data_IF_365742898849
#
_entry.id   IF_365742898849
#
_cell.length_a   1.000
_cell.length_b   1.000
_cell.length_c   1.000
_cell.angle_alpha   90.00
_cell.angle_beta   90.00
_cell.angle_gamma   90.00
#
_symmetry.space_group_name_H-M   'P 1'
#
loop_
_entity.id
_entity.type
_entity.pdbx_description
1 polymer ?
#
# COMPACT_ATOMS: atom_id res chain seq x y z
N UNK A 1 57.56 -45.39 -20.69
CA UNK A 1 56.94 -45.72 -20.75
C UNK A 1 55.46 -45.00 -19.11
N UNK A 2 55.25 -43.91 -19.88
CA UNK A 2 54.72 -42.91 -18.38
C UNK A 2 53.50 -42.50 -19.29
N UNK A 3 52.22 -42.63 -18.25
CA UNK A 3 50.78 -42.09 -18.81
C UNK A 3 49.65 -42.78 -18.44
N UNK A 4 48.95 -42.42 -17.63
CA UNK A 4 48.54 -40.86 -17.61
C UNK A 4 47.67 -40.84 -16.27
N UNK A 5 47.94 -39.08 -15.77
CA UNK A 5 47.75 -38.45 -14.36
C UNK A 5 45.58 -37.77 -14.73
N UNK A 6 45.20 -38.01 -14.15
CA UNK A 6 43.75 -37.16 -13.31
C UNK A 6 43.52 -36.25 -14.30
N UNK A 7 41.83 -36.15 -14.27
CA UNK A 7 40.98 -35.49 -14.47
C UNK A 7 40.19 -34.45 -13.44
N UNK A 8 40.87 -33.29 -12.42
CA UNK A 8 39.86 -32.39 -11.83
C UNK A 8 39.48 -31.24 -12.95
N UNK A 9 38.55 -31.39 -13.22
CA UNK A 9 37.76 -29.88 -13.56
C UNK A 9 37.12 -29.06 -13.00
N UNK A 10 37.83 -27.60 -12.58
CA UNK A 10 37.35 -26.98 -11.94
C UNK A 10 36.50 -25.78 -12.93
N UNK A 11 35.20 -24.91 -12.65
CA UNK A 11 34.91 -23.55 -12.52
C UNK A 11 34.98 -22.63 -14.12
N UNK A 12 33.84 -22.58 -14.97
CA UNK A 12 33.85 -21.41 -15.21
C UNK A 12 32.60 -20.46 -14.99
N UNK A 13 32.98 -19.50 -13.89
CA UNK A 13 31.62 -18.22 -13.91
C UNK A 13 32.03 -16.90 -15.15
N UNK A 14 31.47 -16.69 -15.81
CA UNK A 14 32.03 -15.61 -16.79
C UNK A 14 31.61 -14.50 -15.84
N UNK A 15 32.83 -13.09 -15.36
CA UNK A 15 32.67 -12.18 -15.17
C UNK A 15 32.77 -11.36 -16.53
N UNK A 16 31.95 -10.30 -17.03
CA UNK A 16 31.62 -9.48 -17.55
C UNK A 16 32.47 -7.69 -17.22
N UNK A 17 33.81 -7.95 -17.00
CA UNK A 17 34.65 -6.60 -17.19
C UNK A 17 34.44 -6.35 -18.70
N UNK A 18 34.05 -5.07 -19.16
CA UNK A 18 34.12 -4.80 -20.63
C UNK A 18 34.61 -2.90 -20.28
N UNK A 19 35.83 -3.08 -21.17
CA UNK A 19 37.07 -1.64 -21.12
C UNK A 19 36.25 -0.80 -21.71
N UNK A 20 37.71 0.50 -20.89
CA UNK A 20 37.31 1.66 -21.16
C UNK A 20 37.78 2.28 -22.32
N UNK A 21 37.61 2.86 -23.13
CA UNK A 21 37.47 3.74 -23.95
C UNK A 21 36.78 3.86 -25.02
N UNK A 22 36.12 5.08 -25.10
CA UNK A 22 35.86 6.12 -26.14
C UNK A 22 34.75 7.11 -26.07
N UNK A 23 35.90 8.19 -25.98
CA UNK A 23 34.86 9.88 -25.35
C UNK A 23 33.53 9.62 -26.32
N UNK A 24 32.51 9.61 -25.65
CA UNK A 24 31.11 9.58 -26.14
C UNK A 24 30.92 11.54 -25.77
N UNK A 25 31.21 12.05 -27.05
CA UNK A 25 30.58 13.34 -27.23
C UNK A 25 29.13 13.45 -26.52
N UNK A 26 28.89 14.41 -25.71
CA UNK A 26 27.97 14.87 -24.89
C UNK A 26 26.27 15.14 -25.53
N UNK A 27 26.45 15.07 -27.34
CA UNK A 27 24.90 15.09 -28.27
C UNK A 27 24.13 14.36 -28.63
N UNK A 28 23.94 12.87 -27.58
CA UNK A 28 22.98 11.97 -28.34
C UNK A 28 22.09 10.80 -27.36
N UNK A 29 22.47 11.49 -26.08
CA UNK A 29 21.66 10.76 -25.22
C UNK A 29 20.06 11.19 -25.03
N UNK A 30 19.38 11.70 -25.95
CA UNK A 30 18.34 11.83 -26.11
C UNK A 30 17.53 11.03 -26.91
N UNK A 31 18.04 9.91 -26.37
CA UNK A 31 17.08 8.68 -27.15
C UNK A 31 15.50 9.00 -26.69
N UNK A 32 14.68 8.62 -28.00
CA UNK A 32 13.04 8.89 -27.62
C UNK A 32 12.79 8.04 -25.91
N UNK A 33 13.12 7.82 -24.89
CA UNK A 33 12.69 7.12 -23.79
C UNK A 33 11.50 7.46 -23.14
N UNK A 34 10.42 6.93 -23.62
CA UNK A 34 9.21 6.97 -22.72
C UNK A 34 9.32 7.29 -21.17
N UNK A 35 8.96 8.02 -20.71
CA UNK A 35 8.93 8.12 -19.29
C UNK A 35 7.21 7.34 -18.75
N UNK A 36 7.56 6.41 -18.39
CA UNK A 36 6.16 5.82 -17.86
C UNK A 36 6.06 6.37 -16.19
N UNK A 37 4.43 6.82 -16.30
CA UNK A 37 3.99 7.01 -14.69
C UNK A 37 2.63 6.68 -14.79
N UNK A 38 2.13 5.93 -15.87
CA UNK A 38 0.87 5.25 -15.79
C UNK A 38 0.86 4.77 -14.33
N UNK A 39 1.74 3.83 -13.96
CA UNK A 39 1.51 2.56 -12.58
C UNK A 39 1.99 3.63 -11.53
N UNK A 40 1.56 3.50 -10.77
CA UNK A 40 1.87 3.80 -9.25
C UNK A 40 3.14 3.21 -8.68
N UNK A 41 4.25 2.59 -9.00
CA UNK A 41 5.26 1.80 -8.40
C UNK A 41 5.93 2.73 -7.88
N UNK A 42 5.95 2.11 -6.35
CA UNK A 42 6.76 3.33 -5.29
C UNK A 42 8.31 3.07 -5.75
N UNK A 43 8.98 3.34 -6.32
CA UNK A 43 10.37 3.16 -6.22
C UNK A 43 10.84 4.61 -5.85
N UNK A 44 9.99 5.27 -5.18
CA UNK A 44 10.59 6.50 -4.77
C UNK A 44 11.47 6.30 -3.47
N UNK A 45 10.95 5.40 -2.99
CA UNK A 45 11.84 4.54 -1.14
C UNK A 45 12.67 4.20 -1.61
N UNK A 46 13.12 3.60 -2.68
CA UNK A 46 14.43 2.58 -2.96
C UNK A 46 15.75 3.03 -2.64
N UNK A 47 16.02 4.28 -2.93
CA UNK A 47 17.24 4.82 -2.03
C UNK A 47 17.29 5.24 -0.56
N UNK A 48 16.01 4.91 0.18
CA UNK A 48 16.50 5.31 1.62
C UNK A 48 16.40 3.79 1.78
N UNK A 49 15.97 2.75 1.32
CA UNK A 49 16.06 1.13 2.16
C UNK A 49 17.40 0.69 1.45
N UNK A 50 18.52 1.47 0.59
CA UNK A 50 19.65 1.13 -0.09
C UNK A 50 20.26 1.23 1.80
N UNK A 51 20.05 2.49 1.84
CA UNK A 51 21.11 3.45 3.18
C UNK A 51 20.47 2.18 4.47
N UNK A 52 19.71 1.76 4.33
CA UNK A 52 19.14 1.05 5.54
C UNK A 52 19.40 -0.36 5.87
N UNK A 53 19.83 -0.61 4.59
CA UNK A 53 19.66 -2.38 4.52
C UNK A 53 20.88 -2.58 5.72
N UNK A 54 21.82 -2.13 5.77
CA UNK A 54 22.19 -2.83 7.20
C UNK A 54 21.66 -3.11 8.66
N UNK A 55 20.73 -2.27 8.72
CA UNK A 55 20.13 -2.16 10.21
C UNK A 55 18.42 -2.89 10.03
N UNK A 56 17.55 -3.28 8.19
CA UNK A 56 16.75 -3.67 8.36
C UNK A 56 16.45 -5.08 7.70
N UNK A 57 17.31 -5.82 7.14
CA UNK A 57 17.92 -7.13 6.57
C UNK A 57 17.04 -8.01 7.58
N UNK A 58 16.97 -9.33 6.98
CA UNK A 58 16.37 -10.20 7.44
C UNK A 58 16.76 -11.59 6.95
N UNK A 59 16.95 -12.15 8.27
CA UNK A 59 18.01 -13.73 7.54
C UNK A 59 17.22 -14.59 7.98
N UNK A 60 16.30 -15.59 6.99
CA UNK A 60 15.38 -16.57 7.17
C UNK A 60 16.08 -17.96 6.65
N UNK A 61 16.18 -18.71 7.63
CA UNK A 61 16.46 -20.20 7.55
C UNK A 61 15.99 -21.35 6.95
N UNK A 62 16.54 -22.05 6.12
CA UNK A 62 15.51 -23.42 4.93
C UNK A 62 14.63 -24.25 5.91
N UNK A 63 14.69 -24.24 7.62
CA UNK A 63 13.83 -24.98 7.94
C UNK A 63 12.66 -24.30 8.79
N UNK A 64 12.80 -22.81 8.80
CA UNK A 64 11.80 -21.60 9.23
C UNK A 64 10.96 -22.07 8.25
N UNK A 65 9.39 -22.02 8.78
CA UNK A 65 8.41 -21.11 8.09
C UNK A 65 7.50 -22.48 7.84
N UNK A 66 8.11 -24.14 7.61
CA UNK A 66 7.69 -24.83 6.91
C UNK A 66 5.67 -25.61 7.04
N UNK A 67 5.48 -24.62 8.04
CA UNK A 67 3.91 -25.43 8.21
C UNK A 67 3.18 -24.09 7.50
N UNK A 68 2.18 -24.46 7.35
CA UNK A 68 1.09 -23.74 7.20
C UNK A 68 0.55 -22.54 8.07
N UNK A 69 0.57 -23.23 9.37
CA UNK A 69 -0.26 -22.38 10.55
C UNK A 69 0.76 -21.58 11.23
N UNK A 70 0.13 -20.12 11.26
CA UNK A 70 1.23 -19.03 11.78
C UNK A 70 0.95 -19.47 13.52
N UNK A 71 -0.68 -19.25 13.84
CA UNK A 71 -0.92 -19.08 15.11
C UNK A 71 -2.60 -19.85 14.76
N UNK A 72 -2.84 -20.88 15.35
CA UNK A 72 -3.86 -21.74 15.30
C UNK A 72 -4.63 -21.04 16.42
N UNK A 73 -4.35 -20.14 17.46
CA UNK A 73 -5.45 -19.55 18.53
C UNK A 73 -5.59 -18.42 18.11
N UNK A 74 -5.42 -17.29 16.47
CA UNK A 74 -5.55 -16.47 16.12
C UNK A 74 -6.88 -16.92 14.92
N UNK A 75 -7.86 -15.55 14.90
CA UNK A 75 -8.78 -15.86 13.78
C UNK A 75 -8.38 -16.10 12.49
N UNK A 76 -7.42 -15.25 12.32
CA UNK A 76 -6.45 -15.21 10.89
C UNK A 76 -5.25 -16.08 11.37
N UNK A 77 -5.63 -17.44 11.22
CA UNK A 77 -4.36 -18.59 11.67
C UNK A 77 -2.99 -18.57 10.63
N UNK A 78 -3.13 -18.03 9.87
CA UNK A 78 -2.17 -18.05 8.76
C UNK A 78 -1.29 -16.66 9.07
N UNK A 79 -1.80 -15.57 9.79
CA UNK A 79 -1.13 -14.30 10.33
C UNK A 79 0.24 -14.66 11.27
N UNK A 80 1.62 -13.88 11.03
CA UNK A 80 2.30 -14.43 11.71
C UNK A 80 1.93 -13.39 13.09
N UNK A 81 2.25 -13.71 14.11
CA UNK A 81 1.82 -12.71 15.26
C UNK A 81 3.39 -11.62 15.13
N UNK A 82 4.51 -11.60 14.69
CA UNK A 82 5.32 -10.64 14.52
C UNK A 82 4.67 -9.49 13.44
N UNK A 83 4.44 -10.23 12.38
CA UNK A 83 3.76 -9.14 11.17
C UNK A 83 2.37 -8.40 12.46
N UNK A 84 1.94 -8.79 13.06
CA UNK A 84 0.67 -8.40 13.49
C UNK A 84 0.40 -7.75 14.60
N UNK A 85 1.79 -7.96 15.08
CA UNK A 85 2.47 -7.06 16.45
C UNK A 85 3.09 -5.45 15.51
N UNK A 86 3.49 -6.00 14.64
CA UNK A 86 4.25 -4.61 13.39
C UNK A 86 3.44 -4.08 13.63
N UNK A 87 2.55 -4.08 13.08
CA UNK A 87 0.79 -3.50 12.22
C UNK A 87 0.33 -2.23 13.23
N UNK A 88 0.12 -3.35 14.44
CA UNK A 88 -0.39 -2.32 15.55
C UNK A 88 0.56 -1.29 16.39
N UNK A 89 1.74 -1.99 16.17
CA UNK A 89 3.07 -0.89 16.79
C UNK A 89 2.95 0.54 15.99
N UNK A 90 2.86 0.22 14.66
CA UNK A 90 3.06 1.32 13.58
C UNK A 90 2.25 1.97 13.61
N UNK A 91 0.60 1.63 13.50
CA UNK A 91 -0.36 2.41 13.73
C UNK A 91 -0.71 3.33 15.32
N UNK A 92 -0.36 2.49 15.72
CA UNK A 92 -0.07 3.22 17.22
C UNK A 92 1.02 4.49 17.32
N UNK A 93 2.11 4.27 16.65
CA UNK A 93 2.78 5.33 16.85
C UNK A 93 2.71 6.38 15.63
N UNK A 94 2.24 5.98 14.64
CA UNK A 94 1.71 7.17 13.74
C UNK A 94 -0.15 7.70 13.89
N UNK A 95 -0.33 6.99 14.71
CA UNK A 95 -1.72 7.49 14.93
C UNK A 95 -2.89 7.61 14.25
N UNK A 96 -2.69 6.81 12.99
CA UNK A 96 -3.24 7.23 11.68
C UNK A 96 -4.86 6.22 11.92
N UNK A 97 -4.80 4.72 12.60
CA UNK A 97 -5.39 4.29 12.94
C UNK A 97 -5.91 3.70 14.33
N UNK A 98 -7.18 3.28 14.41
CA UNK A 98 -7.62 2.21 15.97
C UNK A 98 -7.32 1.10 15.08
N UNK A 99 -6.13 0.20 15.78
CA UNK A 99 -5.57 -0.98 15.79
C UNK A 99 -5.76 -2.27 17.02
N UNK A 100 -5.47 -1.48 17.95
CA UNK A 100 -5.22 -2.54 19.23
C UNK A 100 -6.37 -3.34 19.45
N UNK A 101 -7.48 -2.97 19.58
CA UNK A 101 -8.69 -4.28 20.14
C UNK A 101 -9.54 -4.96 18.81
N UNK A 102 -8.81 -4.68 17.62
CA UNK A 102 -9.43 -5.00 16.06
C UNK A 102 -8.79 -6.18 15.70
N UNK A 103 -9.46 -7.16 14.86
CA UNK A 103 -9.22 -8.04 14.37
C UNK A 103 -8.04 -7.04 12.96
N UNK A 104 -7.31 -8.02 12.65
CA UNK A 104 -6.48 -8.25 11.74
C UNK A 104 -6.39 -9.28 10.97
N UNK A 105 -6.54 -8.86 9.58
CA UNK A 105 -6.49 -10.01 8.17
C UNK A 105 -6.02 -9.82 7.51
N UNK A 106 -4.51 -10.55 6.89
CA UNK A 106 -3.41 -10.08 6.45
C UNK A 106 -3.96 -10.88 5.12
N UNK A 107 -3.49 -10.02 4.02
CA UNK A 107 -3.63 -10.25 2.64
C UNK A 107 -2.60 -10.27 1.25
N UNK A 108 -2.75 -11.12 0.23
CA UNK A 108 -1.54 -10.62 -0.89
C UNK A 108 -1.73 -9.54 -1.63
N UNK A 109 -1.45 -8.67 -0.75
CA UNK A 109 -1.52 -7.22 -1.33
C UNK A 109 -3.16 -6.66 -0.97
N UNK A 110 -3.14 -5.21 -0.47
CA UNK A 110 -4.50 -4.62 -0.93
C UNK A 110 -5.88 -5.62 -1.85
N UNK A 111 -5.59 -5.55 -2.39
CA UNK A 111 -5.98 -6.23 -4.06
C UNK A 111 -6.39 -7.42 -3.13
N UNK A 112 -6.40 -8.63 -2.91
CA UNK A 112 -6.83 -9.51 -2.09
C UNK A 112 -7.71 -9.64 -1.22
N UNK A 113 -7.46 -8.74 -0.01
CA UNK A 113 -7.81 -7.92 0.99
C UNK A 113 -9.14 -7.58 0.35
N UNK A 114 -9.31 -6.54 -0.60
CA UNK A 114 -10.32 -5.96 -1.42
C UNK A 114 -11.06 -6.85 -1.45
N UNK A 115 -10.96 -8.17 -2.12
CA UNK A 115 -11.72 -9.43 -2.46
C UNK A 115 -12.71 -9.94 -1.34
N UNK A 116 -11.60 -10.15 -0.66
CA UNK A 116 -12.42 -10.84 0.92
C UNK A 116 -12.99 -9.57 1.34
N UNK A 117 -13.28 -8.67 1.57
CA UNK A 117 -13.78 -7.77 2.31
C UNK A 117 -15.65 -7.54 1.37
N UNK A 118 -15.09 -7.75 -0.08
CA UNK A 118 -16.77 -7.77 -0.92
C UNK A 118 -17.09 -9.23 -0.64
N UNK A 119 -16.60 -10.17 -0.66
CA UNK A 119 -17.41 -11.66 0.08
C UNK A 119 -17.76 -11.54 1.23
N UNK A 120 -17.01 -11.25 2.05
CA UNK A 120 -16.95 -11.07 3.75
C UNK A 120 -18.64 -10.10 3.92
N UNK A 121 -19.08 -9.15 2.96
CA UNK A 121 -19.79 -8.07 3.10
C UNK A 121 -21.31 -8.64 2.31
N UNK A 122 -20.85 -9.91 1.37
CA UNK A 122 -21.99 -10.13 0.67
C UNK A 122 -22.68 -11.71 0.51
N UNK A 123 -21.55 -12.24 1.80
CA UNK A 123 -21.82 -13.72 1.65
C UNK A 123 -23.56 -14.04 2.00
N UNK A 124 -24.53 -13.30 3.05
CA UNK A 124 -25.52 -13.63 3.28
C UNK A 124 -26.70 -12.51 2.83
N UNK A 125 -26.34 -12.08 1.59
CA UNK A 125 -27.02 -11.31 0.92
C UNK A 125 -27.89 -12.20 0.02
N UNK A 126 -29.58 -12.57 -0.63
CA UNK A 126 -30.04 -13.38 -0.48
C UNK A 126 -29.71 -12.76 -2.61
N UNK A 127 -30.05 -11.16 -3.00
CA UNK A 127 -29.25 -10.48 -4.38
C UNK A 127 -28.03 -10.20 -4.33
N UNK A 128 -27.31 -10.03 -5.52
CA UNK A 128 -26.04 -9.54 -5.61
C UNK A 128 -26.06 -8.31 -5.29
N UNK A 129 -24.96 -7.88 -4.18
CA UNK A 129 -25.13 -5.88 -3.97
C UNK A 129 -24.49 -5.57 -4.66
N UNK A 130 -24.62 -4.39 -4.80
CA UNK A 130 -24.22 -2.96 -5.63
C UNK A 130 -22.87 -2.45 -4.74
N UNK A 131 -21.49 -2.64 -5.66
CA UNK A 131 -20.79 -1.97 -5.36
C UNK A 131 -19.99 -0.94 -6.05
N UNK A 132 -19.83 0.45 -5.08
CA UNK A 132 -19.75 1.83 -5.49
C UNK A 132 -18.46 2.29 -5.34
N UNK A 133 -18.23 3.56 -5.49
CA UNK A 133 -17.10 4.42 -4.99
C UNK A 133 -17.34 5.66 -5.77
N UNK A 134 -17.64 6.86 -4.91
CA UNK A 134 -17.67 8.08 -5.76
C UNK A 134 -16.89 8.58 -6.67
N UNK A 135 -17.23 8.86 -7.58
CA UNK A 135 -16.16 9.62 -8.65
C UNK A 135 -15.26 10.89 -8.45
N UNK A 136 -14.15 11.26 -9.14
CA UNK A 136 -13.71 9.61 -9.44
C UNK A 136 -12.85 9.05 -8.95
N UNK A 137 -12.22 7.41 -9.17
CA UNK A 137 -11.97 6.58 -8.29
C UNK A 137 -10.92 5.62 -8.32
N UNK A 138 -10.34 4.89 -7.84
CA UNK A 138 -9.40 3.61 -7.95
C UNK A 138 -9.60 3.31 -9.29
N UNK A 139 -9.45 3.00 -10.33
CA UNK A 139 -9.55 2.69 -12.06
C UNK A 139 -9.63 1.11 -11.78
N UNK A 140 -9.34 0.94 -11.11
CA UNK A 140 -9.33 -0.89 -10.70
C UNK A 140 -10.19 -1.21 -9.71
N UNK A 141 -10.93 -0.57 -9.18
CA UNK A 141 -12.60 -1.05 -8.51
C UNK A 141 -13.33 -1.98 -9.12
N UNK A 142 -13.88 -1.47 -10.55
CA UNK A 142 -14.57 -1.80 -11.11
C UNK A 142 -14.27 -3.50 -11.81
N UNK A 143 -13.23 -3.50 -12.33
CA UNK A 143 -12.53 -4.66 -12.82
C UNK A 143 -11.99 -5.79 -11.30
N UNK A 144 -11.73 -5.29 -10.73
CA UNK A 144 -11.49 -6.16 -9.43
C UNK A 144 -12.85 -6.60 -8.79
N UNK A 145 -13.84 -5.84 -8.83
CA UNK A 145 -15.31 -6.54 -8.48
C UNK A 145 -15.68 -7.17 -9.75
N UNK A 146 -16.03 -7.19 -10.96
CA UNK A 146 -16.38 -7.86 -12.13
C UNK A 146 -15.69 -8.71 -12.47
N UNK A 147 -14.32 -9.14 -12.27
CA UNK A 147 -13.14 -9.87 -12.71
C UNK A 147 -13.95 -11.49 -13.51
N UNK A 148 -14.59 -11.83 -11.88
CA UNK A 148 -14.55 -13.13 -11.41
C UNK A 148 -16.11 -13.33 -11.85
N UNK A 149 -17.07 -12.16 -12.31
CA UNK A 149 -18.36 -12.56 -12.45
C UNK A 149 -18.85 -13.11 -11.32
N UNK A 150 -19.00 -12.54 -10.25
CA UNK A 150 -19.76 -13.10 -8.74
C UNK A 150 -21.33 -12.89 -8.96
N UNK A 151 -21.73 -14.39 -8.31
CA UNK A 151 -23.18 -13.88 -7.94
C UNK A 151 -23.85 -12.95 -6.99
N UNK A 152 -22.83 -12.78 -5.67
CA UNK A 152 -22.56 -12.46 -4.43
C UNK A 152 -22.66 -10.51 -4.45
N UNK A 153 -21.79 -10.04 -5.61
CA UNK A 153 -21.61 -8.47 -5.96
C UNK A 153 -21.41 -8.21 -7.49
N UNK A 154 -21.83 -7.06 -7.92
CA UNK A 154 -21.50 -6.44 -8.87
C UNK A 154 -20.91 -5.19 -8.90
N UNK A 155 -20.19 -4.67 -10.02
CA UNK A 155 -20.00 -2.90 -9.87
C UNK A 155 -20.69 -2.45 -10.06
N UNK A 156 -21.56 -1.10 -9.07
CA UNK A 156 -22.92 -0.36 -9.06
C UNK A 156 -22.63 0.82 -9.70
N UNK A 157 -20.97 1.42 -9.81
CA UNK A 157 -21.16 2.52 -10.44
C UNK A 157 -20.63 4.06 -9.59
N UNK A 158 -20.55 4.92 -9.89
CA UNK A 158 -20.65 6.26 -8.89
C UNK A 158 -21.51 6.14 -8.13
N UNK A 159 -20.81 6.18 -6.43
CA UNK A 159 -21.76 6.67 -5.36
C UNK A 159 -22.01 8.08 -5.34
N UNK A 160 -21.72 8.72 -6.20
CA UNK A 160 -22.34 10.09 -6.33
C UNK A 160 -23.42 10.37 -6.84
N UNK A 161 -24.09 9.42 -7.36
CA UNK A 161 -25.37 9.35 -8.24
C UNK A 161 -25.93 8.37 -8.33
N UNK A 162 -25.66 7.40 -7.25
CA UNK A 162 -26.65 6.10 -6.80
C UNK A 162 -27.82 6.40 -6.28
N UNK A 163 -28.69 6.07 -6.85
CA UNK A 163 -30.38 6.09 -6.56
C UNK A 163 -31.10 5.02 -5.56
N UNK A 164 -30.25 3.32 -5.53
CA UNK A 164 -31.05 2.54 -5.32
C UNK A 164 -30.66 2.39 -4.10
N UNK A 165 -30.46 3.46 -2.99
CA UNK A 165 -30.26 3.57 -1.83
C UNK A 165 -30.48 2.82 -0.41
N UNK A 166 -31.80 2.39 -1.09
CA UNK A 166 -33.16 1.63 -0.44
C UNK A 166 -32.75 0.01 -0.09
N UNK A 167 -31.24 -0.25 -0.91
CA UNK A 167 -31.25 -1.91 -0.86
C UNK A 167 -29.88 -1.90 -0.54
N UNK A 168 -29.16 -2.91 -0.01
CA UNK A 168 -28.31 -2.92 0.52
C UNK A 168 -26.73 -2.86 -1.05
N UNK A 169 -25.80 -1.82 -0.17
CA UNK A 169 -24.85 -1.81 -0.89
C UNK A 169 -23.58 -1.52 -0.45
N UNK A 170 -22.35 -1.76 -0.93
CA UNK A 170 -21.10 -2.12 -0.58
C UNK A 170 -20.19 -0.49 -1.01
N UNK A 171 -19.96 1.04 -0.27
CA UNK A 171 -19.48 1.61 -0.91
C UNK A 171 -18.26 1.71 -0.37
N UNK A 172 -17.23 1.95 -1.34
CA UNK A 172 -16.06 2.17 -1.09
C UNK A 172 -15.42 3.29 -0.95
N UNK A 173 -14.78 3.69 0.32
CA UNK A 173 -14.05 4.82 0.55
C UNK A 173 -12.79 5.52 0.74
N UNK A 174 -11.95 5.64 -0.62
CA UNK A 174 -10.72 6.11 -0.72
C UNK A 174 -10.35 7.06 -0.44
N UNK A 175 -9.71 7.14 0.91
CA UNK A 175 -9.05 8.36 1.47
C UNK A 175 -7.53 7.99 2.02
N UNK A 176 -6.13 9.27 1.66
CA UNK A 176 -6.56 9.91 0.45
C UNK A 176 -7.42 9.08 -0.98
N UNK A 177 -7.84 9.62 -1.49
CA UNK A 177 -8.53 9.22 -2.99
C UNK A 177 -6.98 8.92 -3.88
N UNK A 178 -7.59 7.66 -4.88
CA UNK A 178 -6.78 7.40 -5.69
C UNK A 178 -8.31 8.28 -6.92
N UNK A 179 -7.47 9.05 -7.98
CA UNK A 179 -6.55 9.66 -8.21
C UNK A 179 -6.07 10.82 -8.06
N UNK A 180 -6.84 11.47 -6.79
CA UNK A 180 -7.22 12.81 -6.95
C UNK A 180 -6.60 13.51 -5.60
N UNK A 181 -6.07 12.14 -4.13
CA UNK A 181 -5.47 12.65 -3.37
C UNK A 181 -6.55 13.27 -2.05
N UNK A 182 -7.56 13.54 -2.55
CA UNK A 182 -8.91 14.20 -1.84
C UNK A 182 -8.92 13.15 -0.64
N UNK A 183 -9.35 13.94 0.45
CA UNK A 183 -9.59 13.39 1.64
C UNK A 183 -10.97 12.96 1.92
N UNK A 184 -11.43 11.85 1.91
CA UNK A 184 -12.91 11.29 1.09
C UNK A 184 -13.48 10.79 2.92
N UNK A 185 -14.96 10.63 2.94
CA UNK A 185 -15.79 10.49 3.59
C UNK A 185 -16.98 9.33 2.77
N UNK A 186 -18.09 9.07 2.86
CA UNK A 186 -19.22 8.28 2.93
C UNK A 186 -19.66 9.34 1.93
N UNK A 187 -20.61 9.37 0.90
CA UNK A 187 -21.27 10.04 0.51
C UNK A 187 -23.02 9.81 0.42
N UNK A 188 -22.88 8.31 0.46
CA UNK A 188 -24.41 7.79 0.25
C UNK A 188 -24.80 7.18 1.90
N UNK A 189 -25.85 7.93 2.49
CA UNK A 189 -26.57 8.24 3.66
C UNK A 189 -27.45 6.78 3.60
N UNK A 190 -27.78 6.07 3.22
CA UNK A 190 -28.53 4.78 3.15
C UNK A 190 -28.29 3.88 4.63
N UNK A 191 -29.68 3.21 5.13
CA UNK A 191 -29.95 2.51 6.45
C UNK A 191 -28.56 1.31 5.92
N UNK A 192 -29.01 0.69 4.89
CA UNK A 192 -28.02 -0.75 5.05
C UNK A 192 -26.82 -0.68 4.30
N UNK A 193 -26.53 0.40 4.30
CA UNK A 193 -25.14 0.53 3.40
C UNK A 193 -23.76 0.09 4.13
N UNK A 194 -22.86 -0.61 3.70
CA UNK A 194 -21.54 -1.26 4.59
C UNK A 194 -20.25 -0.67 3.87
N UNK A 195 -19.55 -0.12 4.74
CA UNK A 195 -18.64 0.70 4.07
C UNK A 195 -16.92 -0.01 4.05
N UNK A 196 -16.32 0.48 2.98
CA UNK A 196 -14.97 0.22 3.17
C UNK A 196 -14.09 0.98 3.01
N UNK A 197 -12.78 0.87 3.94
CA UNK A 197 -12.08 2.20 3.86
C UNK A 197 -10.94 1.62 3.62
N UNK A 198 -10.63 2.41 2.07
CA UNK A 198 -9.20 1.86 1.45
C UNK A 198 -8.32 2.89 1.89
N UNK A 199 -7.74 3.19 2.57
CA UNK A 199 -6.58 3.80 3.35
C UNK A 199 -5.06 3.29 3.26
N UNK A 200 -5.00 3.00 1.69
CA UNK A 200 -3.27 2.70 1.63
C UNK A 200 -2.90 4.00 1.05
N UNK A 201 -2.68 5.25 1.24
CA UNK A 201 -2.55 6.53 1.33
C UNK A 201 -2.47 6.81 2.14
N UNK A 202 -3.11 6.70 3.32
CA UNK A 202 -3.23 7.33 4.98
C UNK A 202 -2.23 7.49 5.42
N UNK A 203 -1.03 8.05 5.61
CA UNK A 203 -0.11 7.88 6.22
C UNK A 203 1.33 9.19 5.40
N UNK A 204 1.91 9.99 6.59
CA UNK A 204 2.27 11.28 7.07
C UNK A 204 3.05 11.70 5.63
N UNK A 205 3.96 10.65 4.77
CA UNK A 205 4.49 11.38 3.58
C UNK A 205 3.52 11.34 2.71
N UNK A 206 2.22 11.18 2.75
CA UNK A 206 1.18 11.46 1.29
C UNK A 206 0.39 12.94 1.90
N UNK A 207 -0.06 12.77 3.04
CA UNK A 207 -1.35 13.77 3.79
C UNK A 207 -0.91 14.21 5.33
N UNK A 208 -1.28 14.77 5.73
CA UNK A 208 -1.65 15.62 7.18
C UNK A 208 -2.09 14.13 7.62
N UNK A 209 -1.93 13.95 8.72
CA UNK A 209 -2.77 12.70 9.71
C UNK A 209 -3.61 13.55 10.77
N UNK A 210 -4.84 14.20 10.61
CA UNK A 210 -5.63 14.85 10.90
C UNK A 210 -6.28 13.93 12.53
N UNK A 211 -6.40 13.13 11.75
CA UNK A 211 -7.55 12.15 13.07
C UNK A 211 -6.54 10.69 12.56
N UNK A 212 -7.28 9.70 13.88
CA UNK A 212 -7.21 8.52 14.39
C UNK A 212 -8.57 8.03 13.35
N UNK A 213 -8.42 6.94 12.64
CA UNK A 213 -9.27 6.67 11.70
C UNK A 213 -9.92 5.14 12.64
N UNK A 214 -11.55 5.18 12.50
CA UNK A 214 -11.64 4.34 13.46
C UNK A 214 -13.52 3.46 12.28
N UNK A 215 -13.18 3.04 11.62
CA UNK A 215 -14.21 2.74 10.29
C UNK A 215 -14.24 1.26 10.71
N UNK A 216 -15.56 0.38 10.10
CA UNK A 216 -15.71 -1.29 10.61
C UNK A 216 -14.26 -1.80 10.05
N UNK A 217 -14.42 -1.82 8.64
CA UNK A 217 -12.99 -1.88 7.55
C UNK A 217 -12.46 -1.45 7.24
N UNK A 218 -10.71 -1.27 7.91
CA UNK A 218 -9.84 0.22 7.16
C UNK A 218 -9.01 -0.88 6.36
N UNK A 219 -8.77 -0.65 5.17
CA UNK A 219 -7.11 -1.04 4.24
C UNK A 219 -6.35 -0.87 4.34
N UNK A 220 -4.91 -1.22 4.36
CA UNK A 220 -3.71 -1.02 4.71
C UNK A 220 -2.72 -1.75 3.20
N UNK A 221 -1.83 -1.70 2.99
CA UNK A 221 -0.43 -2.14 1.93
C UNK A 221 0.87 -1.46 2.18
N UNK A 222 1.74 -2.22 2.79
CA UNK A 222 3.24 -2.26 2.74
C UNK A 222 3.73 -1.20 1.52
N UNK A 223 3.10 -1.49 0.22
CA UNK A 223 3.07 -1.17 -1.30
C UNK A 223 3.48 0.43 -0.80
N UNK A 224 1.99 1.19 -0.16
CA UNK A 224 2.20 2.50 -0.34
C UNK A 224 2.82 3.05 1.13
N UNK A 225 2.71 2.01 2.42
CA UNK A 225 3.62 2.48 2.94
C UNK A 225 4.97 2.18 2.96
N UNK A 226 5.65 1.93 3.13
CA UNK A 226 7.15 1.37 2.82
C UNK A 226 8.02 1.73 1.46
N UNK A 227 6.57 1.65 0.03
CA UNK A 227 7.42 1.25 -0.90
C UNK A 227 7.31 -0.41 -1.54
N UNK A 228 7.36 -1.25 -0.66
CA UNK A 228 7.50 -2.39 -0.85
C UNK A 228 6.69 -3.26 -1.43
N UNK A 229 6.46 -2.76 -3.09
CA UNK A 229 5.23 -3.33 -3.75
C UNK A 229 5.23 -4.50 -3.91
N UNK A 230 6.88 -5.29 -4.25
CA UNK A 230 6.98 -7.05 -4.32
C UNK A 230 6.94 -7.51 -3.44
N UNK A 231 6.31 -7.29 -2.05
CA UNK A 231 6.21 -8.11 -0.87
C UNK A 231 4.80 -8.78 -1.13
N UNK A 232 3.67 -7.96 -1.65
CA UNK A 232 2.70 -8.38 -1.76
C UNK A 232 1.74 -8.91 -0.56
N UNK A 233 2.23 -7.64 0.54
CA UNK A 233 1.52 -7.43 1.76
C UNK A 233 0.54 -6.55 2.13
N UNK A 234 -0.68 -6.71 2.40
CA UNK A 234 -1.94 -5.87 2.99
C UNK A 234 -2.25 -6.44 4.08
N UNK A 235 -3.10 -5.75 4.54
CA UNK A 235 -3.82 -5.88 6.16
C UNK A 235 -5.49 -5.01 5.90
N UNK A 236 -6.16 -6.06 6.43
CA UNK A 236 -7.57 -5.41 6.82
C UNK A 236 -7.55 -4.93 8.58
N UNK A 237 -7.92 -3.96 9.20
CA UNK A 237 -8.26 -3.73 10.17
C UNK A 237 -10.05 -4.19 10.48
N UNK A 238 -10.44 -4.53 11.01
CA UNK A 238 -11.79 -5.11 11.41
C UNK A 238 -11.90 -5.32 12.57
N UNK A 239 -13.72 -4.53 12.88
CA UNK A 239 -13.92 -4.44 13.97
C UNK A 239 -15.04 -5.81 14.23
N UNK A 240 -15.95 -6.31 13.21
CA UNK A 240 -16.54 -7.37 13.77
C UNK A 240 -16.12 -8.74 13.50
N UNK A 241 -16.07 -9.54 14.42
CA UNK A 241 -15.51 -10.99 14.15
C UNK A 241 -16.16 -11.82 13.02
N UNK A 242 -17.48 -11.34 13.12
CA UNK A 242 -18.26 -12.62 11.49
C UNK A 242 -17.62 -11.90 10.58
N UNK A 243 -17.44 -10.72 10.28
CA UNK A 243 -16.70 -9.74 8.84
C UNK A 243 -15.13 -10.51 9.03
N UNK A 244 -14.47 -10.60 9.91
CA UNK A 244 -13.04 -10.81 9.74
C UNK A 244 -13.18 -12.49 9.68
N UNK A 245 -13.83 -13.26 10.18
CA UNK A 245 -13.76 -14.92 10.05
C UNK A 245 -14.09 -14.83 8.43
N UNK A 246 -15.18 -14.23 7.64
CA UNK A 246 -15.13 -14.49 6.41
C UNK A 246 -14.45 -14.11 5.47
N UNK A 247 -13.82 -13.09 5.56
CA UNK A 247 -12.48 -12.35 5.14
C UNK A 247 -11.24 -13.83 5.23
N UNK A 248 -11.01 -14.32 6.27
CA UNK A 248 -10.30 -15.50 6.71
C UNK A 248 -10.47 -16.34 5.98
N UNK A 249 -12.06 -16.93 5.67
CA UNK A 249 -12.50 -17.81 5.37
C UNK A 249 -12.28 -17.63 3.12
N UNK A 250 -12.05 -16.17 3.24
CA UNK A 250 -11.84 -16.34 1.68
C UNK A 250 -10.99 -16.27 1.32
N UNK A 251 -9.87 -16.23 2.24
CA UNK A 251 -8.01 -15.74 1.94
C UNK A 251 -7.35 -17.11 2.11
N UNK A 252 -8.24 -17.97 2.94
CA UNK A 252 -8.11 -19.39 3.12
C UNK A 252 -8.45 -20.60 1.96
N UNK A 253 -9.88 -20.50 1.09
CA UNK A 253 -10.31 -20.93 -0.02
C UNK A 253 -8.91 -20.40 -1.27
N UNK A 254 -9.11 -19.37 -1.20
CA UNK A 254 -8.56 -18.55 -2.14
C UNK A 254 -6.67 -18.85 -2.41
N UNK A 255 -6.09 -18.86 -1.36
CA UNK A 255 -4.58 -18.87 -1.20
C UNK A 255 -3.84 -19.75 -0.15
N UNK A 256 -4.77 -20.57 0.76
CA UNK A 256 -4.04 -21.17 1.95
C UNK A 256 -3.30 -20.48 2.60
N UNK A 257 -3.84 -18.68 2.27
CA UNK A 257 -2.96 -18.02 3.42
C UNK A 257 -2.44 -17.11 2.87
N UNK A 258 -1.45 -17.06 3.13
CA UNK A 258 0.01 -15.40 2.91
C UNK A 258 1.40 -15.92 3.31
N UNK A 259 2.29 -15.69 2.33
CA UNK A 259 3.57 -16.28 2.24
C UNK A 259 4.31 -16.14 3.78
N UNK A 260 4.77 -16.99 4.68
CA UNK A 260 5.57 -16.34 5.67
C UNK A 260 6.89 -15.40 5.50
N UNK A 261 7.71 -15.39 4.37
CA UNK A 261 8.46 -14.88 4.07
C UNK A 261 8.09 -13.41 4.26
N UNK A 262 7.07 -13.39 3.30
CA UNK A 262 6.77 -11.84 2.78
C UNK A 262 6.12 -11.14 4.26
N UNK A 263 5.62 -12.16 4.86
CA UNK A 263 5.19 -11.47 6.83
C UNK A 263 6.26 -11.26 7.83
N UNK A 264 7.22 -12.18 7.59
CA UNK A 264 8.43 -11.41 7.84
C UNK A 264 8.84 -10.70 7.47
N UNK A 265 9.47 -10.56 6.58
CA UNK A 265 10.11 -9.62 5.57
C UNK A 265 9.75 -8.23 5.85
N UNK A 266 8.10 -7.93 6.40
CA UNK A 266 7.50 -6.90 5.87
C UNK A 266 7.03 -6.74 7.76
N UNK A 267 7.47 -7.60 8.49
CA UNK A 267 6.91 -6.92 9.68
C UNK A 267 8.50 -6.77 9.99
N UNK A 268 9.60 -6.94 9.81
CA UNK A 268 10.99 -6.65 10.27
C UNK A 268 11.30 -4.82 9.87
N UNK A 269 10.71 -4.67 8.38
CA UNK A 269 10.12 -3.50 7.84
C UNK A 269 9.70 -2.75 8.55
N UNK A 270 8.69 -2.86 9.04
CA UNK A 270 7.26 -2.02 10.05
C UNK A 270 8.00 -2.20 11.28
N UNK A 271 8.94 -2.82 12.25
CA UNK A 271 9.45 -2.64 13.27
C UNK A 271 10.72 -1.91 13.27
N UNK A 272 10.85 -1.50 12.28
CA UNK A 272 12.28 -1.01 11.91
C UNK A 272 12.26 0.68 11.36
N UNK A 273 10.87 0.97 11.15
CA UNK A 273 9.99 2.07 11.19
C UNK A 273 9.73 2.35 11.88
N UNK A 274 8.90 1.99 12.72
CA UNK A 274 8.56 1.83 14.36
C UNK A 274 9.55 2.34 15.51
N UNK A 275 10.72 1.52 15.53
CA UNK A 275 11.80 1.96 16.24
C UNK A 275 12.32 3.45 15.61
N UNK A 276 12.39 3.69 14.14
CA UNK A 276 12.83 4.96 14.03
C UNK A 276 11.99 6.24 14.11
N UNK A 277 10.64 5.62 14.30
CA UNK A 277 9.82 6.81 14.92
C UNK A 277 9.61 7.01 16.27
N UNK A 278 10.25 6.48 16.94
CA UNK A 278 10.58 6.46 18.88
C UNK A 278 11.92 7.56 18.88
N UNK A 279 13.05 7.23 17.80
CA UNK A 279 14.05 7.45 18.39
C UNK A 279 14.10 9.13 17.53
N UNK A 280 13.35 9.58 17.19
CA UNK A 280 13.20 11.11 16.85
C UNK A 280 12.91 11.73 18.05
N UNK A 281 12.68 10.93 19.09
CA UNK A 281 12.46 12.02 20.54
C UNK A 281 13.45 12.40 21.33
N UNK A 282 14.89 11.62 20.46
CA UNK A 282 16.17 11.75 21.56
C UNK A 282 17.25 12.98 20.70
N UNK A 283 17.82 13.17 21.80
CA UNK A 283 19.27 14.23 21.31
C UNK A 283 20.19 14.50 20.25
N UNK A 284 20.24 13.00 19.35
CA UNK A 284 20.96 12.62 18.28
C UNK A 284 20.30 13.14 17.15
N UNK A 285 21.17 13.77 15.66
CA UNK A 285 20.34 13.56 14.69
C UNK A 285 19.55 12.90 14.42
N UNK A 286 18.23 12.44 13.71
CA UNK A 286 17.70 11.62 13.85
C UNK A 286 18.00 11.26 12.05
N UNK A 287 18.47 10.07 11.71
CA UNK A 287 17.99 9.82 10.58
C UNK A 287 16.74 9.16 10.08
N UNK A 288 16.35 10.17 9.44
CA UNK A 288 15.45 10.71 9.07
C UNK A 288 14.28 9.66 8.97
N UNK A 289 13.18 9.22 9.53
CA UNK A 289 12.47 7.89 9.70
C UNK A 289 11.69 7.97 8.09
N UNK A 290 11.82 6.88 7.69
CA UNK A 290 10.71 6.95 6.29
C UNK A 290 9.82 7.76 5.73
N UNK A 291 8.87 8.27 6.61
CA UNK A 291 7.95 8.72 6.64
C UNK A 291 8.07 10.49 6.24
N UNK A 292 9.69 10.86 7.84
CA UNK A 292 10.04 12.04 7.02
C UNK A 292 10.73 12.10 5.76
N UNK A 293 11.40 11.41 5.27
CA UNK A 293 12.21 11.00 4.09
C UNK A 293 11.23 11.18 2.83
N UNK A 294 10.07 9.95 2.95
CA UNK A 294 9.18 10.27 2.02
C UNK A 294 8.49 11.85 1.87
N UNK A 295 7.68 12.69 2.87
CA UNK A 295 7.32 13.48 3.16
C UNK A 295 8.59 14.89 2.50
N UNK A 296 9.46 14.33 3.07
CA UNK A 296 10.18 15.75 2.01
C UNK A 296 10.74 15.42 0.95
N UNK A 297 11.11 14.14 0.02
CA UNK A 297 10.88 13.72 -1.82
C UNK A 297 9.68 14.38 -2.29
N UNK A 298 8.57 14.09 -1.85
CA UNK A 298 7.39 13.69 -2.03
C UNK A 298 6.88 15.69 -2.12
N UNK A 299 7.28 16.38 -1.15
CA UNK A 299 7.13 18.01 -1.00
C UNK A 299 8.39 18.39 -2.18
N UNK A 300 9.26 18.09 -2.69
CA UNK A 300 10.32 18.69 -3.41
C UNK A 300 9.98 18.22 -5.08
N UNK A 301 9.60 17.18 -5.35
CA UNK A 301 9.03 16.56 -6.61
C UNK A 301 7.36 17.35 -6.79
N UNK A 302 6.46 17.85 -5.92
CA UNK A 302 5.42 18.69 -5.64
C UNK A 302 5.60 20.15 -6.04
N UNK A 303 6.91 20.68 -5.31
CA UNK A 303 7.61 22.33 -5.44
C UNK A 303 7.98 22.33 -6.94
N UNK A 304 8.45 21.00 -7.58
CA UNK A 304 9.13 21.50 -8.76
C UNK A 304 7.97 21.26 -9.73
N UNK A 305 7.04 20.24 -9.74
CA UNK A 305 6.60 20.33 -10.48
C UNK A 305 4.99 21.33 -10.72
N UNK A 306 4.67 21.90 -9.62
CA UNK A 306 4.04 23.39 -9.53
C UNK A 306 4.77 24.19 -10.26
N UNK A 307 5.93 24.71 -10.20
CA UNK A 307 7.19 25.81 -10.65
C UNK A 307 6.96 25.32 -12.49
N UNK A 308 6.78 23.65 -12.73
CA UNK A 308 6.34 24.01 -14.25
C UNK A 308 5.38 24.41 -14.80
N UNK A 309 4.11 23.80 -14.11
CA UNK A 309 2.63 24.16 -14.38
C UNK A 309 2.39 25.60 -14.59
N UNK A 310 2.69 26.13 -13.47
CA UNK A 310 2.66 27.50 -13.59
C UNK A 310 3.40 28.51 -14.36
N UNK A 311 4.49 28.05 -14.93
CA UNK A 311 4.98 28.66 -16.19
C UNK A 311 4.14 28.18 -17.54
N UNK A 312 3.82 27.14 -17.91
CA UNK A 312 2.98 26.54 -19.04
C UNK A 312 1.66 27.62 -19.17
N UNK A 313 0.53 27.40 -18.00
CA UNK A 313 -0.37 27.90 -17.81
C UNK A 313 -1.17 26.77 -18.67
N UNK A 314 -0.99 25.84 -19.44
CA UNK A 314 -1.42 25.08 -20.10
C UNK A 314 -2.05 23.66 -19.38
N UNK A 315 -2.19 23.08 -18.03
CA UNK A 315 -2.08 22.63 -17.40
C UNK A 315 -3.17 23.62 -15.48
N UNK A 316 -3.71 22.60 -15.16
CA UNK A 316 -4.15 23.27 -13.66
C UNK A 316 -3.70 21.72 -12.66
N UNK A 317 -3.23 21.96 -11.60
CA UNK A 317 -3.04 21.07 -10.34
C UNK A 317 -4.14 21.37 -9.19
N UNK A 318 -4.51 20.16 -8.72
CA UNK A 318 -5.34 20.15 -7.83
C UNK A 318 -4.73 21.00 -6.55
N UNK A 319 -5.36 21.68 -5.70
CA UNK A 319 -4.81 22.41 -4.41
C UNK A 319 -5.03 21.91 -3.11
N UNK A 320 -4.26 21.92 -2.28
CA UNK A 320 -4.68 20.88 -0.99
C UNK A 320 -4.13 21.66 0.02
N UNK A 321 -5.17 21.92 1.44
CA UNK A 321 -5.38 22.53 2.64
C UNK A 321 -4.05 22.27 3.17
N UNK A 322 -3.54 23.53 3.70
CA UNK A 322 -2.78 23.43 4.56
C UNK A 322 -3.45 22.38 6.05
N UNK A 323 -2.95 21.64 6.59
CA UNK A 323 -3.66 21.02 8.07
C UNK A 323 -2.47 20.43 9.05
N UNK A 324 -3.15 20.78 10.09
CA UNK A 324 -1.95 20.23 11.11
C UNK A 324 -2.01 18.90 11.08
N UNK A 325 -0.82 18.36 11.31
CA UNK A 325 -0.26 17.03 11.22
C UNK A 325 -0.25 16.42 12.46
N UNK A 326 -0.97 15.89 12.96
CA UNK A 326 -0.70 15.17 14.76
C UNK A 326 1.14 13.98 14.78
N UNK A 327 0.97 13.61 13.65
CA UNK A 327 2.26 12.92 13.52
C UNK A 327 3.45 13.53 13.64
N UNK A 328 3.61 14.74 12.73
CA UNK A 328 4.62 15.71 12.70
C UNK A 328 4.58 17.40 13.59
N UNK A 329 3.59 17.14 14.42
CA UNK A 329 3.36 18.11 15.53
C UNK A 329 3.54 19.77 15.04
N UNK A 330 2.61 19.46 13.18
CA UNK A 330 3.40 20.84 12.43
C UNK A 330 2.36 21.04 11.64
N UNK A 331 2.09 22.19 11.01
CA UNK A 331 0.97 21.89 10.10
C UNK A 331 1.90 22.19 8.89
N UNK A 332 1.08 20.54 7.88
CA UNK A 332 2.10 20.30 6.41
C UNK A 332 0.85 20.08 5.58
N UNK A 333 1.05 20.12 4.63
CA UNK A 333 -0.27 19.92 3.37
C UNK A 333 0.52 18.06 2.70
N UNK A 334 -1.05 17.96 2.04
CA UNK A 334 -0.98 16.98 1.31
C UNK A 334 0.19 16.92 -0.44
N UNK A 335 0.54 16.08 -0.34
CA UNK A 335 1.61 15.46 -1.76
C UNK A 335 1.08 14.41 -1.88
N UNK A 336 0.37 14.10 -2.66
CA UNK A 336 -0.36 12.79 -3.49
C UNK A 336 0.64 12.14 -4.19
N UNK A 337 1.28 10.64 -4.03
CA UNK A 337 2.03 9.95 -4.60
C UNK A 337 1.69 9.37 -5.77
N UNK A 338 0.37 9.59 -6.37
CA UNK A 338 -0.47 9.05 -7.90
C UNK A 338 -1.40 10.35 -7.67
N UNK A 339 -0.85 11.32 -9.14
CA UNK A 339 -1.09 12.05 -9.46
C UNK A 339 -1.63 11.94 -11.22
N UNK A 340 -2.92 11.49 -12.32
CA UNK A 340 -3.18 11.21 -13.25
C UNK A 340 -3.86 12.59 -13.79
N UNK A 341 -3.39 13.39 -14.66
CA UNK A 341 -3.68 14.44 -15.03
C UNK A 341 -4.73 14.99 -15.30
N UNK A 342 -5.92 15.47 -15.26
CA UNK A 342 -7.12 15.62 -15.89
C UNK A 342 -6.55 16.47 -16.60
N UNK A 343 -6.33 16.27 -17.85
CA UNK A 343 -7.08 17.32 -19.72
C UNK A 343 -7.76 18.39 -19.46
N UNK A 344 -8.09 19.14 -18.63
CA UNK A 344 -9.15 20.14 -19.26
C UNK A 344 -9.40 20.60 -20.12
N UNK A 345 -10.57 20.38 -21.01
CA UNK A 345 -10.81 20.66 -22.19
C UNK A 345 -10.97 22.17 -22.62
N UNK A 346 -9.94 22.13 -23.33
CA UNK A 346 -9.79 23.66 -24.10
C UNK A 346 -11.03 24.05 -25.24
#
# INVERSE_FOLDING_TARGET
>A
MGGMKGNEEGKSSSSATGDFSKEKTIGSLFNESMINLDHGDPKVFEAYWVEMDAESSITITASQSLSYFSDITNLCWFLQPELANAIRSLHGVVGNAVAGDRYIVVGNGSSQVFQAALYALSSDSDEPINVVSAAPYYSSYPPMADLVKSRLYHWGGDANVFDDKDRPYIEVVCSPCNPDGSIRKQVINGPDGKLIYDLAYYWPQFTPITFQADHDIMMFTASKSTGHAGSRIGWAIVKEECIARKMTEFIELNTIGVSKEAQLRVAKILDFIYDGCRKSESDEPPQSNVFEYGHRILSERWKKLREVVDRTKVFNLAEYPSEHCNFFGKVTKSHPGNERYIMGNI
#
